data_IF_369969466375
#
_entry.id   IF_369969466375
#
_cell.length_a   1.000
_cell.length_b   1.000
_cell.length_c   1.000
_cell.angle_alpha   90.00
_cell.angle_beta   90.00
_cell.angle_gamma   90.00
#
_symmetry.space_group_name_H-M   'P 1'
#
loop_
_entity.id
_entity.type
_entity.pdbx_description
1 polymer ?
#
# COMPACT_ATOMS: atom_id res chain seq x y z
N UNK A 1 2.51 8.83 -25.80
CA UNK A 1 1.43 10.47 -25.05
C UNK A 1 0.29 10.07 -24.54
N UNK A 2 -0.20 9.07 -23.89
CA UNK A 2 -1.38 8.76 -22.92
C UNK A 2 -0.39 8.39 -21.90
N UNK A 3 0.55 7.13 -21.94
CA UNK A 3 1.36 6.16 -21.37
C UNK A 3 1.84 7.36 -20.35
N UNK A 4 2.89 8.68 -21.16
CA UNK A 4 3.88 9.00 -20.83
C UNK A 4 2.99 9.97 -19.63
N UNK A 5 1.88 10.73 -20.22
CA UNK A 5 1.03 11.75 -18.77
C UNK A 5 0.57 11.17 -18.07
N UNK A 6 0.20 9.70 -17.84
CA UNK A 6 -0.44 8.64 -17.19
C UNK A 6 1.25 8.64 -15.92
N UNK A 7 1.89 8.19 -16.46
CA UNK A 7 3.37 8.39 -15.43
C UNK A 7 3.72 9.21 -14.89
N UNK A 8 3.49 10.70 -16.03
CA UNK A 8 4.34 12.06 -15.00
C UNK A 8 3.36 12.45 -14.07
N UNK A 9 1.62 11.51 -14.07
CA UNK A 9 1.08 12.34 -13.09
C UNK A 9 1.02 11.29 -11.80
N UNK A 10 1.27 9.77 -11.99
CA UNK A 10 1.53 9.12 -10.73
C UNK A 10 2.90 9.32 -10.06
N UNK A 11 3.68 9.50 -10.54
CA UNK A 11 5.08 10.05 -10.59
C UNK A 11 4.98 11.40 -9.49
N UNK A 12 4.20 12.04 -10.01
CA UNK A 12 4.26 13.52 -9.58
C UNK A 12 3.26 13.09 -8.39
N UNK A 13 1.98 12.58 -8.36
CA UNK A 13 1.07 12.38 -6.63
C UNK A 13 2.33 11.41 -6.03
N UNK A 14 3.30 10.96 -6.38
CA UNK A 14 3.71 9.86 -5.55
C UNK A 14 5.12 10.68 -4.89
N UNK A 15 5.51 11.85 -5.66
CA UNK A 15 6.78 12.10 -5.08
C UNK A 15 5.81 13.49 -4.32
N UNK A 16 5.01 13.97 -4.07
CA UNK A 16 3.96 14.32 -3.27
C UNK A 16 3.97 13.41 -2.25
N UNK A 17 2.99 12.71 -2.28
CA UNK A 17 2.97 11.68 -0.71
C UNK A 17 4.05 11.15 0.04
N UNK A 18 5.49 11.36 -0.70
CA UNK A 18 6.73 11.36 -0.21
C UNK A 18 6.89 12.29 0.92
N UNK A 19 6.80 13.59 0.33
CA UNK A 19 6.63 14.83 0.89
C UNK A 19 6.26 14.80 2.22
N UNK A 20 4.67 14.82 1.87
CA UNK A 20 3.52 14.87 3.11
C UNK A 20 4.04 13.84 4.25
N UNK A 21 4.80 12.93 4.22
CA UNK A 21 5.02 12.08 4.73
C UNK A 21 6.15 12.40 5.58
N UNK A 22 6.93 12.53 4.92
CA UNK A 22 8.71 13.07 5.32
C UNK A 22 9.61 12.33 4.77
N UNK A 23 9.00 11.35 3.87
CA UNK A 23 10.06 10.58 3.87
C UNK A 23 11.05 10.54 2.40
N UNK A 24 11.15 11.75 2.01
CA UNK A 24 12.20 12.37 0.91
C UNK A 24 13.60 12.10 1.82
N UNK A 25 14.08 12.14 3.17
CA UNK A 25 15.34 11.57 4.11
C UNK A 25 15.35 10.08 3.71
N UNK A 26 14.71 9.11 3.18
CA UNK A 26 14.64 7.83 3.37
C UNK A 26 15.09 7.41 2.08
N UNK A 27 15.55 8.23 1.45
CA UNK A 27 16.32 7.65 0.10
C UNK A 27 17.88 7.49 0.36
N UNK A 28 17.69 5.95 -0.68
CA UNK A 28 18.58 5.04 -0.19
C UNK A 28 18.64 4.38 0.92
N UNK A 29 17.85 4.35 1.74
CA UNK A 29 17.32 3.82 2.92
C UNK A 29 17.45 2.16 2.70
N UNK A 30 17.76 1.23 3.45
CA UNK A 30 18.11 -0.10 3.38
C UNK A 30 17.09 -0.86 3.38
N UNK A 31 16.39 -1.07 2.62
CA UNK A 31 15.14 -2.36 2.69
C UNK A 31 15.15 -3.86 2.48
N UNK A 32 14.98 -4.02 4.14
CA UNK A 32 14.90 -5.13 4.33
C UNK A 32 13.71 -6.49 3.70
N UNK A 33 14.63 -7.50 3.02
CA UNK A 33 13.70 -8.48 1.63
C UNK A 33 12.44 -8.70 1.87
N UNK A 34 12.24 -8.49 3.45
CA UNK A 34 10.92 -9.03 3.69
C UNK A 34 9.75 -8.66 3.50
N UNK A 35 10.11 -6.59 2.76
CA UNK A 35 9.40 -5.89 2.00
C UNK A 35 8.81 -5.90 0.85
N UNK A 36 9.96 -7.19 0.44
CA UNK A 36 9.60 -7.80 -1.05
C UNK A 36 8.82 -8.33 -1.48
N UNK A 37 7.66 -8.45 -1.87
CA UNK A 37 6.51 -9.75 -2.26
C UNK A 37 5.04 -9.06 -1.33
N UNK A 38 4.23 -10.53 -1.03
CA UNK A 38 3.10 -10.28 -0.47
C UNK A 38 2.77 -9.61 1.08
N UNK A 39 2.95 -8.69 1.29
CA UNK A 39 2.98 -8.07 2.32
C UNK A 39 2.25 -8.28 3.73
N UNK A 40 2.80 -8.12 4.84
CA UNK A 40 2.18 -8.99 6.01
C UNK A 40 0.77 -7.97 5.94
N UNK A 41 -0.64 -8.32 6.49
CA UNK A 41 -1.42 -7.77 7.12
C UNK A 41 -2.36 -7.40 5.44
N UNK A 42 -1.87 -7.73 4.37
CA UNK A 42 -2.96 -7.08 3.42
C UNK A 42 -3.76 -8.58 2.93
N UNK A 43 -5.46 -8.83 3.26
CA UNK A 43 -6.32 -9.70 3.51
C UNK A 43 -6.58 -10.07 1.85
N UNK A 44 -6.66 -9.19 1.39
CA UNK A 44 -6.76 -9.18 0.05
C UNK A 44 -6.02 -9.43 -1.02
N UNK A 45 -5.99 -10.59 -2.26
CA UNK A 45 -5.06 -10.58 -3.20
C UNK A 45 -5.79 -9.62 -4.21
N UNK A 46 -5.00 -10.07 -5.64
CA UNK A 46 -5.12 -9.64 -6.84
C UNK A 46 -6.42 -9.18 -7.49
N UNK A 47 -6.32 -7.97 -7.70
CA UNK A 47 -7.44 -7.07 -8.13
C UNK A 47 -7.52 -7.40 -9.61
N UNK A 48 -8.73 -7.45 -10.66
CA UNK A 48 -9.48 -7.58 -11.42
C UNK A 48 -8.69 -7.10 -12.72
N UNK A 49 -8.57 -5.73 -12.58
CA UNK A 49 -7.77 -4.92 -13.65
C UNK A 49 -6.33 -4.23 -13.02
N UNK A 50 -5.50 -4.45 -14.07
CA UNK A 50 -4.07 -3.86 -13.92
C UNK A 50 -3.68 -2.76 -14.46
N UNK A 51 -3.49 -2.14 -13.88
CA UNK A 51 -2.57 -0.72 -14.90
C UNK A 51 -1.24 -0.71 -14.64
N UNK A 52 -0.10 -0.88 -15.63
CA UNK A 52 0.65 -0.93 -15.74
C UNK A 52 1.62 0.38 -15.85
N UNK A 53 2.42 1.15 -14.89
CA UNK A 53 2.58 2.49 -14.94
C UNK A 53 5.09 2.54 -14.47
N UNK A 54 5.50 2.80 -15.33
CA UNK A 54 6.87 3.13 -15.45
C UNK A 54 7.30 3.80 -14.06
N UNK A 55 7.62 3.13 -13.09
CA UNK A 55 8.37 4.40 -11.61
C UNK A 55 9.80 4.37 -11.50
N UNK A 56 10.41 5.54 -11.23
CA UNK A 56 11.72 6.00 -11.01
C UNK A 56 12.02 4.93 -10.05
N UNK A 57 13.22 4.30 -9.31
CA UNK A 57 13.47 3.23 -8.90
C UNK A 57 13.61 3.62 -7.40
N UNK A 58 14.01 5.20 -7.37
CA UNK A 58 14.26 5.33 -6.18
C UNK A 58 13.28 6.18 -5.27
N UNK A 59 12.23 6.35 -6.08
CA UNK A 59 11.19 6.70 -5.52
C UNK A 59 9.95 5.64 -5.32
N UNK A 60 10.13 4.19 -6.26
CA UNK A 60 10.11 2.80 -5.09
C UNK A 60 10.73 2.36 -4.02
N UNK A 61 12.09 3.13 -3.91
CA UNK A 61 12.75 2.52 -3.06
C UNK A 61 12.16 3.38 -1.39
N UNK A 62 12.14 4.58 -1.94
CA UNK A 62 11.50 5.76 -0.21
C UNK A 62 10.69 5.01 -0.16
N UNK A 63 9.02 4.62 -1.35
CA UNK A 63 8.10 4.23 -0.53
C UNK A 63 7.79 2.61 0.09
N UNK A 64 8.89 2.08 -0.33
CA UNK A 64 9.08 0.40 0.44
C UNK A 64 9.51 0.89 1.50
N UNK A 65 11.05 1.68 1.78
CA UNK A 65 11.48 2.11 3.01
C UNK A 65 10.75 2.58 4.24
N UNK A 66 9.41 4.04 3.88
CA UNK A 66 8.95 4.52 4.62
C UNK A 66 7.65 3.54 4.83
N UNK A 67 7.31 2.65 4.09
CA UNK A 67 5.99 1.60 4.39
C UNK A 67 6.11 0.53 5.47
N UNK A 68 7.80 0.19 5.56
CA UNK A 68 8.20 -0.55 6.42
C UNK A 68 8.80 0.32 7.74
N UNK A 69 9.40 1.25 7.66
CA UNK A 69 9.32 1.90 8.82
C UNK A 69 7.99 1.95 9.33
N UNK A 70 7.20 2.38 9.09
CA UNK A 70 5.76 2.89 9.60
C UNK A 70 5.33 2.04 10.19
N UNK A 71 5.52 0.08 9.32
CA UNK A 71 4.57 -0.62 9.85
C UNK A 71 5.01 -1.30 10.67
N UNK A 72 6.53 -1.61 10.83
CA UNK A 72 7.28 -2.60 11.36
C UNK A 72 6.93 -3.18 12.83
N UNK A 73 6.61 -2.62 13.52
CA UNK A 73 5.96 -2.48 14.93
C UNK A 73 4.10 -3.43 14.38
N UNK A 74 3.93 -3.14 13.46
CA UNK A 74 2.21 -3.80 13.73
C UNK A 74 2.55 -5.27 12.71
N UNK A 75 3.65 -5.25 11.98
CA UNK A 75 3.70 -6.47 10.94
C UNK A 75 4.61 -7.93 12.18
N UNK A 76 5.32 -6.74 13.28
CA UNK A 76 5.59 -7.88 14.36
C UNK A 76 4.70 -8.45 15.29
N UNK A 77 3.76 -7.12 15.74
CA UNK A 77 2.85 -7.75 16.38
C UNK A 77 1.48 -9.50 15.12
N UNK A 78 1.46 -8.90 14.10
CA UNK A 78 1.02 -9.90 13.16
C UNK A 78 2.02 -11.33 13.29
N UNK A 79 3.01 -11.31 13.10
CA UNK A 79 4.04 -12.22 13.25
C UNK A 79 3.55 -12.89 14.81
N UNK A 80 3.57 -12.45 15.90
CA UNK A 80 3.40 -12.62 16.91
C UNK A 80 1.96 -13.82 17.47
N UNK A 81 1.53 -12.69 16.36
CA UNK A 81 -0.36 -13.35 16.39
C UNK A 81 0.17 -14.49 15.52
N UNK A 82 0.23 -14.99 14.51
CA UNK A 82 0.40 -15.77 13.43
C UNK A 82 1.03 -17.29 14.80
N UNK A 83 2.42 -17.00 14.84
CA UNK A 83 2.42 -17.93 16.41
C UNK A 83 1.94 -18.23 17.18
N UNK A 84 1.20 -17.62 17.76
CA UNK A 84 -0.26 -17.81 18.75
C UNK A 84 -1.34 -18.64 18.24
N UNK A 85 -1.82 -18.38 16.96
CA UNK A 85 -2.84 -18.71 16.28
C UNK A 85 -2.40 -19.43 14.57
N UNK A 86 -1.60 -20.72 14.71
CA UNK A 86 -0.81 -21.32 13.48
C UNK A 86 -1.90 -21.55 12.29
N UNK A 87 -2.67 -21.82 12.83
CA UNK A 87 -4.12 -22.77 11.96
C UNK A 87 -4.97 -22.18 11.71
N UNK A 88 -4.87 -20.28 12.26
CA UNK A 88 -5.91 -19.32 11.29
C UNK A 88 -5.61 -18.84 10.16
N UNK A 89 -6.67 -18.72 9.56
CA UNK A 89 -6.41 -18.00 8.27
C UNK A 89 -7.50 -17.05 8.02
N UNK A 90 -6.81 -15.78 8.30
CA UNK A 90 -8.33 -14.52 7.95
C UNK A 90 -8.96 -14.24 6.61
N UNK A 91 -8.49 -14.77 5.80
CA UNK A 91 -8.91 -14.80 4.82
C UNK A 91 -10.04 -15.65 4.13
N UNK A 92 -10.08 -16.53 5.25
CA UNK A 92 -11.02 -17.67 5.54
C UNK A 92 -11.63 -17.53 6.68
N UNK A 93 -12.90 -16.61 7.36
CA UNK A 93 -12.77 -16.17 8.41
C UNK A 93 -13.88 -17.63 9.30
N UNK A 94 -14.79 -17.91 7.82
CA UNK A 94 -15.70 -19.46 8.40
C UNK A 94 -15.37 -20.84 8.71
N UNK A 95 -13.47 -20.69 9.19
CA UNK A 95 -13.19 -22.47 9.55
C UNK A 95 -12.92 -22.18 10.78
N UNK A 96 -13.36 -23.56 11.03
CA UNK A 96 -12.83 -23.44 12.43
C UNK A 96 -11.97 -22.96 13.21
N UNK A 97 -10.49 -22.66 13.03
CA UNK A 97 -9.70 -21.81 13.45
C UNK A 97 -10.03 -20.25 13.50
N UNK A 98 -10.98 -19.43 13.37
CA UNK A 98 -10.68 -18.72 13.15
C UNK A 98 -12.01 -17.84 13.95
N UNK A 99 -11.79 -17.96 15.29
CA UNK A 99 -13.13 -17.13 16.20
C UNK A 99 -13.27 -15.73 15.91
N UNK A 100 -14.56 -15.04 16.22
CA UNK A 100 -14.45 -13.94 15.93
C UNK A 100 -13.36 -13.11 16.95
N UNK A 101 -12.93 -13.32 17.76
CA UNK A 101 -12.21 -12.58 18.87
C UNK A 101 -10.65 -12.46 18.04
N UNK A 102 -10.24 -14.37 17.57
CA UNK A 102 -9.14 -14.35 16.76
C UNK A 102 -8.77 -12.89 15.96
N UNK A 103 -9.53 -13.29 14.98
CA UNK A 103 -9.68 -12.17 13.85
C UNK A 103 -10.39 -10.47 13.75
N UNK A 104 -10.79 -10.21 15.06
CA UNK A 104 -10.62 -8.78 15.15
C UNK A 104 -9.54 -8.73 16.10
N UNK A 105 -8.78 -9.14 16.25
CA UNK A 105 -7.29 -9.07 16.76
C UNK A 105 -6.00 -8.64 15.60
N UNK A 106 -6.57 -9.62 14.85
CA UNK A 106 -5.66 -9.98 13.51
C UNK A 106 -6.11 -8.11 12.71
N UNK A 107 -7.65 -7.87 12.75
CA UNK A 107 -7.62 -7.16 11.86
C UNK A 107 -7.45 -5.57 12.43
N UNK A 108 -7.06 -5.35 13.90
CA UNK A 108 -6.57 -4.74 14.82
C UNK A 108 -5.64 -4.09 14.39
N UNK A 109 -4.08 -5.30 14.06
CA UNK A 109 -2.98 -5.21 13.68
C UNK A 109 -2.78 -4.31 12.30
N UNK A 110 -3.82 -5.36 11.59
CA UNK A 110 -3.11 -5.32 10.04
C UNK A 110 -3.94 -3.88 9.53
N UNK A 111 -5.47 -3.28 10.20
CA UNK A 111 -5.05 -1.97 9.66
C UNK A 111 -4.56 -0.58 10.16
N UNK A 112 -3.29 -0.76 10.57
CA UNK A 112 -1.84 -0.33 11.36
C UNK A 112 -0.90 -0.57 9.95
N UNK A 113 -1.29 -1.62 9.42
CA UNK A 113 0.01 -1.91 8.29
C UNK A 113 -0.58 -0.79 7.11
N UNK A 114 0.33 -0.27 6.62
CA UNK A 114 0.78 0.82 5.52
C UNK A 114 1.44 -0.65 4.45
N UNK A 115 0.95 -0.50 3.11
CA UNK A 115 1.15 -1.26 2.23
C UNK A 115 2.11 -0.35 0.63
N UNK A 116 2.89 -0.49 0.04
CA UNK A 116 3.39 0.03 -0.84
C UNK A 116 2.19 0.18 -2.11
N UNK A 117 1.54 -1.07 -1.74
CA UNK A 117 -0.10 -1.32 -2.95
C UNK A 117 -0.66 -0.31 -2.69
N UNK A 118 -0.86 0.31 -1.19
CA UNK A 118 -2.13 1.30 -1.01
C UNK A 118 -1.60 2.61 -1.16
N UNK A 119 -0.22 2.43 -1.13
CA UNK A 119 0.42 3.93 -1.59
C UNK A 119 0.09 3.93 -3.55
N UNK A 120 0.74 2.91 -3.97
CA UNK A 120 0.05 3.16 -5.21
C UNK A 120 -0.87 3.37 -5.92
N UNK A 121 -2.09 2.99 -5.16
CA UNK A 121 -3.34 2.83 -5.42
C UNK A 121 -4.06 4.44 -5.24
N UNK A 122 -3.09 4.64 -4.44
CA UNK A 122 -3.41 6.42 -3.94
C UNK A 122 -3.00 7.36 -4.51
N UNK A 123 -1.77 7.11 -5.27
CA UNK A 123 -0.50 7.85 -6.55
C UNK A 123 -1.64 7.75 -7.63
N UNK A 124 -2.11 6.62 -7.81
CA UNK A 124 -3.06 6.68 -9.29
C UNK A 124 -4.31 7.58 -9.17
N UNK A 125 -5.02 7.45 -7.54
CA UNK A 125 -6.36 8.01 -7.44
C UNK A 125 -6.07 9.46 -8.09
N UNK A 126 -5.32 9.83 -7.39
CA UNK A 126 -5.00 11.38 -7.49
C UNK A 126 -4.33 11.61 -8.45
N UNK A 127 -3.72 11.08 -9.15
CA UNK A 127 -3.12 11.21 -10.38
C UNK A 127 -4.57 11.09 -11.55
N UNK A 128 -5.26 10.35 -11.29
CA UNK A 128 -6.29 10.16 -12.20
C UNK A 128 -7.72 11.63 -11.65
N UNK A 129 -7.93 12.00 -10.41
CA UNK A 129 -8.52 12.69 -10.27
C UNK A 129 -8.40 14.31 -10.65
N UNK A 130 -7.09 14.53 -10.84
CA UNK A 130 -6.34 15.78 -11.29
C UNK A 130 -6.27 15.69 -12.83
N UNK A 131 -6.70 14.52 -13.94
CA UNK A 131 -7.52 14.56 -15.22
C UNK A 131 -8.75 14.84 -15.35
N UNK A 132 -9.26 14.50 -14.31
CA UNK A 132 -10.86 14.94 -14.49
C UNK A 132 -10.89 16.39 -14.48
N UNK A 133 -11.37 16.69 -15.39
CA UNK A 133 -11.54 18.43 -16.37
C UNK A 133 -11.58 19.27 -15.07
N UNK A 134 -11.72 20.30 -15.00
CA UNK A 134 -12.73 21.16 -14.76
C UNK A 134 -13.62 21.72 -15.83
N UNK A 135 -14.79 20.86 -15.33
CA UNK A 135 -15.63 20.67 -16.43
C UNK A 135 -16.45 21.53 -15.37
N UNK A 136 -16.35 22.59 -15.87
CA UNK A 136 -17.26 23.61 -15.69
C UNK A 136 -18.06 23.46 -17.03
N UNK A 137 -19.27 23.57 -16.43
CA UNK A 137 -20.61 23.50 -17.40
C UNK A 137 -20.67 24.48 -18.23
N UNK A 138 -20.10 23.66 -19.71
CA UNK A 138 -20.29 24.76 -20.78
C UNK A 138 -21.85 25.31 -20.70
N UNK A 139 -21.89 26.25 -20.40
CA UNK A 139 -23.69 27.48 -20.16
C UNK A 139 -23.94 27.51 -21.89
N UNK A 140 -24.85 26.56 -21.51
CA UNK A 140 -26.18 26.60 -22.66
C UNK A 140 -26.19 28.29 -23.09
#
# INVERSE_FOLDING_TARGET
MLTDSLRALVVSALAQEVAERGWDSLDGAEIPHQSRGRWPGSPQGNWPERITVDLPIDLVTVVHAGCWITSKEAVGKLRDWKERHPKARPNHPTRPCCSAQTLAEYQHYATRVLTPGAIWRGAVARGLERMKPHLSPLRR
#
